data_IF_583169297459
#
_entry.id   IF_583169297459
#
_cell.length_a   1.000
_cell.length_b   1.000
_cell.length_c   1.000
_cell.angle_alpha   90.00
_cell.angle_beta   90.00
_cell.angle_gamma   90.00
#
_symmetry.space_group_name_H-M   'P 1'
#
loop_
_entity.id
_entity.type
_entity.pdbx_description
1 polymer ?
#
# COMPACT_ATOMS: atom_id res chain seq x y z
N UNK A 1 -16.41 25.77 9.17
CA UNK A 1 -15.00 24.85 9.80
C UNK A 1 -15.59 23.44 9.43
N UNK A 2 -14.46 22.59 9.42
CA UNK A 2 -14.69 20.82 9.30
C UNK A 2 -13.66 20.25 10.14
N UNK A 3 -14.72 19.61 11.21
CA UNK A 3 -14.20 18.65 12.38
C UNK A 3 -14.15 17.22 12.53
N UNK A 4 -13.00 16.53 12.12
CA UNK A 4 -13.48 15.14 12.26
C UNK A 4 -13.66 14.56 13.45
N UNK A 5 -14.67 13.25 13.34
CA UNK A 5 -14.78 12.72 14.79
C UNK A 5 -14.72 11.15 14.15
N UNK A 6 -13.26 10.38 14.73
CA UNK A 6 -13.19 8.60 14.74
C UNK A 6 -14.54 7.93 15.51
N UNK A 7 -14.99 6.91 15.16
CA UNK A 7 -16.22 6.22 15.67
C UNK A 7 -15.85 5.17 16.42
N UNK A 8 -16.38 4.75 17.44
CA UNK A 8 -16.45 3.87 18.22
C UNK A 8 -17.73 2.78 17.65
N UNK A 9 -17.95 1.11 18.38
CA UNK A 9 -18.60 0.50 17.85
C UNK A 9 -20.48 1.04 18.29
N UNK A 10 -20.25 1.60 19.32
CA UNK A 10 -20.92 2.55 20.02
C UNK A 10 -21.97 3.73 19.26
N UNK A 11 -21.25 4.60 18.06
CA UNK A 11 -21.34 5.44 17.34
C UNK A 11 -22.61 5.24 16.08
N UNK A 12 -22.99 3.64 16.25
CA UNK A 12 -23.53 2.91 14.79
C UNK A 12 -24.74 3.79 14.27
N UNK A 13 -25.20 4.32 15.43
CA UNK A 13 -26.58 5.08 15.13
C UNK A 13 -26.14 6.55 14.09
N UNK A 14 -24.72 7.07 14.54
CA UNK A 14 -24.21 8.27 13.43
C UNK A 14 -24.11 8.11 12.28
N UNK A 15 -23.26 6.80 12.42
CA UNK A 15 -23.00 6.08 11.06
C UNK A 15 -24.14 5.29 10.06
N UNK A 16 -24.89 5.06 10.91
CA UNK A 16 -26.55 4.56 10.39
C UNK A 16 -27.17 6.31 9.45
N UNK A 17 -27.08 6.68 10.09
CA UNK A 17 -27.89 8.20 9.66
C UNK A 17 -26.89 8.42 8.29
N UNK A 18 -25.45 8.73 7.98
CA UNK A 18 -24.93 8.82 6.83
C UNK A 18 -25.08 8.10 5.65
N UNK A 19 -25.19 6.80 6.28
CA UNK A 19 -24.81 5.67 5.32
C UNK A 19 -26.15 5.51 4.41
N UNK A 20 -27.24 5.71 5.08
CA UNK A 20 -28.65 5.26 4.59
C UNK A 20 -28.72 7.05 3.41
N UNK A 21 -28.14 7.97 4.18
CA UNK A 21 -28.14 9.41 3.00
C UNK A 21 -27.28 9.20 1.98
N UNK A 22 -25.78 8.85 2.39
CA UNK A 22 -25.59 8.59 1.11
C UNK A 22 -25.56 7.71 0.19
N UNK A 23 -26.41 6.26 0.22
CA UNK A 23 -27.09 5.23 -0.38
C UNK A 23 -28.53 6.11 -1.07
N UNK A 24 -28.94 6.66 -0.40
CA UNK A 24 -30.03 7.86 -1.13
C UNK A 24 -29.37 9.08 -2.32
N UNK A 25 -28.72 9.46 -1.68
CA UNK A 25 -28.18 10.69 -2.45
C UNK A 25 -26.96 10.17 -4.05
N UNK A 26 -26.15 9.12 -3.64
CA UNK A 26 -25.44 8.50 -4.92
C UNK A 26 -25.47 7.12 -4.83
N UNK A 27 -26.79 6.47 -4.87
CA UNK A 27 -26.59 5.10 -5.34
C UNK A 27 -25.29 4.37 -6.02
N UNK A 28 -25.01 5.10 -7.26
CA UNK A 28 -24.35 4.45 -8.25
C UNK A 28 -23.03 4.59 -7.59
N UNK A 29 -22.58 5.45 -6.47
CA UNK A 29 -21.32 5.44 -6.06
C UNK A 29 -21.03 4.48 -4.84
N UNK A 30 -22.10 3.65 -5.11
CA UNK A 30 -21.75 1.78 -3.67
C UNK A 30 -22.09 0.70 -4.43
N UNK A 31 -21.23 -0.03 -4.25
CA UNK A 31 -21.71 -1.80 -4.46
C UNK A 31 -23.10 -1.95 -3.73
N UNK A 32 -23.39 -1.30 -2.65
CA UNK A 32 -24.32 -1.85 -1.88
C UNK A 32 -25.94 -1.29 -2.29
N UNK A 33 -26.90 -1.46 -2.48
CA UNK A 33 -28.30 -1.08 -2.52
C UNK A 33 -29.13 -0.44 -1.11
N UNK A 34 -29.51 0.95 -1.30
CA UNK A 34 -30.18 1.28 -0.15
C UNK A 34 -31.12 0.05 1.04
N UNK A 35 -31.70 -0.51 -0.23
CA UNK A 35 -33.39 -1.45 0.14
C UNK A 35 -32.39 -2.43 1.18
N UNK A 36 -31.36 -2.57 0.91
CA UNK A 36 -30.62 -3.97 1.87
C UNK A 36 -30.49 -3.93 3.20
N UNK A 37 -30.18 -1.95 3.58
CA UNK A 37 -29.91 -1.36 4.94
C UNK A 37 -30.90 -1.01 5.22
N UNK A 38 -32.04 -1.20 5.14
CA UNK A 38 -33.33 -0.76 5.63
C UNK A 38 -34.27 -2.11 5.59
N UNK A 39 -35.41 -1.82 6.16
CA UNK A 39 -36.62 -2.99 7.08
C UNK A 39 -35.79 -3.82 7.53
N UNK A 40 -36.18 -5.34 7.27
CA UNK A 40 -35.03 -6.38 7.81
C UNK A 40 -33.98 -5.74 8.13
N UNK A 41 -32.97 -5.78 7.24
CA UNK A 41 -31.25 -5.17 7.08
C UNK A 41 -31.27 -4.07 7.61
N UNK A 42 -31.58 -3.55 8.63
CA UNK A 42 -31.97 -2.37 9.50
C UNK A 42 -31.77 -2.31 10.78
N UNK A 43 -30.51 -3.16 11.32
CA UNK A 43 -30.49 -3.48 12.66
C UNK A 43 -29.44 -3.41 13.61
N UNK A 44 -28.89 -2.64 14.60
CA UNK A 44 -28.66 -2.64 15.60
C UNK A 44 -26.84 -3.25 15.37
N UNK A 45 -26.67 -4.59 15.61
CA UNK A 45 -25.84 -5.52 14.89
C UNK A 45 -25.34 -5.81 14.23
N UNK A 46 -26.40 -4.93 12.88
CA UNK A 46 -25.33 -5.41 11.57
C UNK A 46 -24.87 -3.87 11.50
N UNK A 47 -24.99 -2.81 12.19
CA UNK A 47 -24.27 -1.29 12.60
C UNK A 47 -22.95 -1.44 13.01
N UNK A 48 -22.90 -2.00 14.43
CA UNK A 48 -21.54 -2.03 15.06
C UNK A 48 -21.11 -3.54 14.51
N UNK A 49 -21.34 -4.38 13.98
CA UNK A 49 -20.69 -5.84 13.26
C UNK A 49 -20.15 -4.47 11.73
N UNK A 50 -20.61 -3.26 11.64
CA UNK A 50 -20.21 -3.06 10.31
C UNK A 50 -18.81 -2.02 11.00
N UNK A 51 -18.68 -1.61 11.82
CA UNK A 51 -17.93 -0.73 12.53
C UNK A 51 -16.69 -1.23 13.34
N UNK A 52 -17.42 -2.40 13.90
CA UNK A 52 -15.94 -3.38 14.10
C UNK A 52 -15.04 -3.59 13.46
N UNK A 53 -13.39 -3.41 14.05
CA UNK A 53 -12.53 -3.72 13.04
C UNK A 53 -12.12 -2.64 12.18
N UNK A 54 -12.93 -1.40 11.73
CA UNK A 54 -12.86 -0.79 10.37
C UNK A 54 -12.56 0.89 11.01
N UNK A 55 -11.91 1.34 10.86
CA UNK A 55 -11.73 2.61 11.16
C UNK A 55 -12.91 3.73 10.13
N UNK A 56 -13.36 4.29 10.77
CA UNK A 56 -14.81 4.90 10.53
C UNK A 56 -14.63 6.25 10.62
N UNK A 57 -15.06 7.50 10.15
CA UNK A 57 -14.63 9.00 10.42
C UNK A 57 -15.92 9.43 9.98
N UNK A 58 -16.25 10.34 10.82
CA UNK A 58 -17.36 11.23 10.29
C UNK A 58 -16.88 12.86 9.91
N UNK A 59 -17.15 13.53 9.40
CA UNK A 59 -16.66 14.99 9.54
C UNK A 59 -17.85 15.65 9.40
N UNK A 60 -17.87 16.62 10.43
CA UNK A 60 -19.06 18.11 10.39
C UNK A 60 -18.02 19.36 10.26
N UNK A 61 -19.41 19.61 9.29
CA UNK A 61 -19.38 20.98 8.72
C UNK A 61 -19.81 22.03 9.61
N UNK A 62 -19.19 23.23 10.34
CA UNK A 62 -20.07 24.07 10.80
C UNK A 62 -20.63 23.65 11.62
N UNK A 63 -20.81 22.39 12.27
CA UNK A 63 -21.18 21.47 13.42
C UNK A 63 -22.66 20.32 12.87
N UNK A 64 -22.86 20.49 11.36
CA UNK A 64 -23.85 19.69 10.69
C UNK A 64 -22.69 18.15 10.02
N UNK A 65 -23.53 17.29 10.33
CA UNK A 65 -22.88 15.84 9.46
C UNK A 65 -22.93 15.87 8.63
N UNK A 66 -21.60 16.22 7.42
CA UNK A 66 -21.35 16.30 6.33
C UNK A 66 -20.52 15.57 5.52
N UNK A 67 -20.14 14.15 5.88
CA UNK A 67 -19.57 13.66 4.87
C UNK A 67 -18.99 12.09 5.97
N UNK A 68 -18.62 10.83 5.45
CA UNK A 68 -18.03 10.12 6.01
C UNK A 68 -16.77 9.08 5.15
N UNK A 69 -16.31 8.48 5.73
CA UNK A 69 -15.35 7.14 5.33
C UNK A 69 -14.69 6.67 5.96
N UNK A 70 -14.53 5.45 5.60
CA UNK A 70 -13.58 3.99 6.27
C UNK A 70 -12.33 3.70 5.52
N UNK A 71 -11.82 3.67 6.40
CA UNK A 71 -10.47 2.70 6.51
C UNK A 71 -10.45 0.80 7.04
N UNK A 72 -10.42 0.15 6.23
CA UNK A 72 -10.81 -1.24 5.99
C UNK A 72 -9.12 -2.00 6.07
N UNK A 73 -8.76 -2.65 6.86
CA UNK A 73 -7.69 -3.04 7.13
C UNK A 73 -7.59 -4.65 5.49
N UNK A 74 -6.63 -4.55 5.23
CA UNK A 74 -6.42 -5.22 4.08
C UNK A 74 -5.16 -5.84 3.12
N UNK A 75 -4.71 -6.81 4.43
CA UNK A 75 -3.69 -7.17 4.38
C UNK A 75 -2.29 -6.28 5.18
N UNK A 76 -1.46 -6.11 4.48
CA UNK A 76 -0.60 -4.97 5.27
C UNK A 76 -1.02 -3.61 4.72
N UNK A 77 -2.19 -3.18 4.22
CA UNK A 77 -2.62 -1.88 3.85
C UNK A 77 -4.08 -1.37 4.07
N UNK A 78 -4.69 -0.25 3.64
CA UNK A 78 -6.16 -0.03 4.24
C UNK A 78 -6.38 0.04 2.52
N UNK A 79 -7.89 -0.56 2.48
CA UNK A 79 -8.87 0.17 1.37
C UNK A 79 -9.91 1.52 2.03
N UNK A 80 -9.65 2.44 0.97
CA UNK A 80 -10.78 3.13 1.40
C UNK A 80 -11.93 3.72 0.67
N UNK A 81 -12.89 3.10 1.97
CA UNK A 81 -14.04 2.67 1.55
C UNK A 81 -15.21 3.68 1.80
N UNK A 82 -16.78 3.33 1.19
CA UNK A 82 -17.98 4.50 1.52
C UNK A 82 -17.55 5.33 1.53
N UNK A 83 -16.93 6.37 1.22
CA UNK A 83 -16.60 7.73 1.07
C UNK A 83 -17.75 8.54 0.52
N UNK A 84 -18.20 9.01 1.05
CA UNK A 84 -19.51 10.16 0.90
C UNK A 84 -19.10 11.80 1.47
N UNK A 85 -19.84 13.02 0.70
CA UNK A 85 -19.84 14.11 0.92
C UNK A 85 -21.24 14.60 1.00
N UNK A 86 -21.30 15.04 1.69
CA UNK A 86 -23.36 15.56 1.75
C UNK A 86 -23.07 16.79 0.70
N UNK A 87 -24.62 16.43 -0.19
CA UNK A 87 -24.32 17.61 -1.15
C UNK A 87 -24.02 19.58 -1.33
N UNK A 88 -24.65 20.32 0.29
CA UNK A 88 -24.24 21.07 0.83
C UNK A 88 -23.13 21.83 1.42
N UNK A 89 -21.92 20.48 1.74
CA UNK A 89 -20.58 20.41 2.00
C UNK A 89 -19.64 19.89 0.87
N UNK A 90 -20.31 20.09 -0.24
CA UNK A 90 -19.01 19.61 -1.68
C UNK A 90 -18.42 20.82 -1.71
N UNK A 91 -17.37 20.69 -1.96
CA UNK A 91 -16.49 22.00 -2.52
C UNK A 91 -15.99 22.64 -1.52
N UNK A 92 -16.07 22.22 -0.24
CA UNK A 92 -15.64 22.76 1.05
C UNK A 92 -14.74 22.50 1.72
N UNK A 93 -13.74 21.35 0.67
CA UNK A 93 -12.92 21.01 2.15
C UNK A 93 -12.81 19.44 2.81
N UNK A 94 -14.19 19.31 3.02
CA UNK A 94 -14.65 18.17 3.74
C UNK A 94 -14.12 16.77 3.26
N UNK A 95 -13.98 16.92 1.48
CA UNK A 95 -13.70 15.38 0.70
C UNK A 95 -11.87 14.93 1.08
N UNK A 96 -11.24 16.77 1.51
CA UNK A 96 -10.18 16.40 1.91
C UNK A 96 -9.60 15.77 2.91
N UNK A 97 -10.36 16.41 3.81
CA UNK A 97 -10.15 16.37 5.15
C UNK A 97 -10.56 14.93 5.71
N UNK A 98 -11.46 13.96 5.10
CA UNK A 98 -11.28 12.65 4.87
C UNK A 98 -10.99 11.66 4.19
N UNK A 99 -10.16 12.09 3.84
CA UNK A 99 -8.87 11.36 3.00
C UNK A 99 -7.53 11.59 3.55
N UNK A 100 -7.43 12.46 3.85
CA UNK A 100 -6.09 12.63 4.99
C UNK A 100 -6.53 11.83 5.73
N UNK A 101 -7.40 11.91 6.53
CA UNK A 101 -7.87 10.86 7.94
C UNK A 101 -7.72 9.39 7.76
N UNK A 102 -7.82 8.89 6.39
CA UNK A 102 -7.37 7.38 6.07
C UNK A 102 -5.94 7.53 5.93
N UNK A 103 -5.47 8.18 5.07
CA UNK A 103 -3.79 8.20 4.53
C UNK A 103 -2.73 8.12 5.86
N UNK A 104 -3.25 9.30 6.41
CA UNK A 104 -2.27 9.65 8.02
C UNK A 104 -2.36 8.40 8.88
N UNK A 105 -3.44 7.55 8.87
CA UNK A 105 -3.12 6.49 9.65
C UNK A 105 -2.89 5.19 9.36
N UNK A 106 -2.37 4.72 8.19
CA UNK A 106 -2.15 3.87 6.56
C UNK A 106 -0.75 4.15 7.21
N UNK A 107 -0.26 3.02 7.67
CA UNK A 107 1.51 2.28 7.66
C UNK A 107 2.28 2.50 6.13
N UNK A 108 1.06 1.97 5.60
CA UNK A 108 1.29 0.87 4.53
C UNK A 108 0.67 1.67 3.05
N UNK A 109 -0.04 0.87 2.03
CA UNK A 109 -0.31 1.34 0.91
C UNK A 109 -2.22 1.45 1.04
N UNK A 110 -2.44 2.26 0.60
CA UNK A 110 -3.70 3.01 0.71
C UNK A 110 -4.40 2.47 -0.71
N UNK A 111 -5.53 1.81 -0.86
CA UNK A 111 -5.80 1.62 -2.18
C UNK A 111 -7.50 1.44 -1.98
N UNK A 112 -8.21 2.01 -3.26
CA UNK A 112 -9.64 2.12 -3.72
C UNK A 112 -10.28 1.88 -4.82
N UNK A 113 -11.49 2.07 -4.94
CA UNK A 113 -11.84 1.44 -6.26
C UNK A 113 -12.95 2.39 -6.64
N UNK A 114 -13.07 3.47 -7.69
CA UNK A 114 -13.66 3.94 -7.96
C UNK A 114 -14.21 3.97 -9.36
N UNK A 115 -15.33 4.70 -9.69
CA UNK A 115 -15.96 4.60 -10.79
C UNK A 115 -15.66 5.37 -11.73
N UNK A 116 -15.41 4.74 -13.24
CA UNK A 116 -14.77 5.79 -14.07
C UNK A 116 -15.57 7.01 -14.62
N UNK A 117 -16.50 7.24 -14.27
CA UNK A 117 -17.51 8.38 -14.58
C UNK A 117 -17.56 9.24 -13.33
N UNK A 118 -17.12 8.48 -12.25
CA UNK A 118 -17.11 9.73 -10.96
C UNK A 118 -15.82 10.87 -11.17
N UNK A 119 -15.38 11.31 -12.22
CA UNK A 119 -14.29 12.24 -11.98
C UNK A 119 -14.17 13.02 -10.91
N UNK A 120 -15.07 13.90 -10.12
CA UNK A 120 -14.88 14.51 -9.45
C UNK A 120 -14.09 13.53 -7.92
N UNK A 121 -14.83 12.39 -7.56
CA UNK A 121 -13.96 11.73 -6.65
C UNK A 121 -12.70 11.17 -7.31
N UNK A 122 -12.36 11.17 -8.43
CA UNK A 122 -10.97 10.63 -9.07
C UNK A 122 -10.11 11.64 -8.75
N UNK A 123 -10.23 13.25 -9.15
CA UNK A 123 -9.48 14.08 -9.15
C UNK A 123 -9.55 14.38 -7.37
N UNK A 124 -9.86 14.62 -6.73
CA UNK A 124 -9.83 13.87 -4.93
C UNK A 124 -9.16 12.92 -4.86
N UNK A 125 -8.83 11.66 -5.22
CA UNK A 125 -8.23 10.83 -4.80
C UNK A 125 -6.47 11.07 -5.73
N UNK A 126 -6.48 11.68 -6.87
CA UNK A 126 -5.31 12.26 -7.46
C UNK A 126 -4.38 13.24 -7.08
N UNK A 127 -4.96 13.89 -6.68
CA UNK A 127 -4.78 15.38 -5.43
C UNK A 127 -3.96 14.77 -4.59
N UNK A 128 -4.34 13.56 -3.21
CA UNK A 128 -4.05 13.26 -2.54
C UNK A 128 -2.97 11.85 -2.86
N UNK A 129 -2.44 11.88 -3.81
CA UNK A 129 -1.11 11.10 -4.33
C UNK A 129 -1.55 9.67 -4.56
N UNK A 130 -2.85 9.50 -4.67
CA UNK A 130 -3.48 7.97 -5.39
C UNK A 130 -2.79 8.07 -7.09
N UNK A 131 -2.03 7.13 -7.05
CA UNK A 131 -1.80 7.05 -8.99
C UNK A 131 -3.25 5.79 -9.58
N UNK A 132 -3.32 5.88 -10.29
CA UNK A 132 -3.98 4.34 -11.61
C UNK A 132 -3.43 2.83 -11.57
N UNK A 133 -3.71 2.09 -11.01
CA UNK A 133 -3.61 0.70 -10.88
C UNK A 133 -4.92 -0.19 -11.56
N UNK A 134 -5.26 0.16 -12.80
CA UNK A 134 -5.97 -0.25 -13.86
C UNK A 134 -7.38 -0.35 -13.34
N UNK A 135 -7.94 -1.94 -13.86
CA UNK A 135 -9.27 -1.89 -14.18
C UNK A 135 -9.50 -2.98 -12.48
N UNK A 136 -11.02 -2.61 -11.74
CA UNK A 136 -10.77 -3.13 -10.69
C UNK A 136 -12.59 -3.59 -10.48
N UNK A 137 -13.11 -4.13 -12.20
CA UNK A 137 -14.24 -4.26 -12.27
C UNK A 137 -15.59 -3.72 -12.59
N UNK A 138 -16.79 -3.86 -12.77
CA UNK A 138 -18.13 -2.92 -12.83
C UNK A 138 -17.92 -2.12 -13.48
N UNK A 139 -16.43 -1.33 -14.43
CA UNK A 139 -16.48 -0.13 -14.72
C UNK A 139 -15.97 0.90 -13.85
N UNK A 140 -15.50 -0.06 -12.96
CA UNK A 140 -14.49 0.65 -11.67
C UNK A 140 -12.61 0.54 -11.89
N UNK A 141 -12.06 1.89 -11.67
CA UNK A 141 -10.45 1.43 -11.70
C UNK A 141 -10.03 1.78 -10.16
N UNK A 142 -8.74 0.67 -10.28
CA UNK A 142 -8.07 0.75 -8.93
C UNK A 142 -7.20 1.86 -8.73
N UNK A 143 -7.37 2.80 -7.83
CA UNK A 143 -6.30 3.49 -7.11
C UNK A 143 -5.03 3.40 -5.94
N UNK A 144 -4.06 3.41 -5.93
CA UNK A 144 -3.57 3.51 -5.08
C UNK A 144 -2.17 4.07 -4.88
N UNK A 145 -2.30 4.60 -3.49
CA UNK A 145 -1.46 5.81 -3.02
C UNK A 145 -0.59 4.77 -2.12
N UNK A 146 0.94 4.74 -2.47
CA UNK A 146 1.94 4.45 -1.45
C UNK A 146 2.40 5.23 -0.73
N UNK A 147 3.13 4.42 0.26
CA UNK A 147 3.60 5.34 1.40
C UNK A 147 5.10 6.09 0.73
N UNK A 148 4.75 7.40 1.25
CA UNK A 148 6.08 8.56 1.15
C UNK A 148 6.78 8.43 2.05
N UNK A 149 6.94 8.19 3.37
CA UNK A 149 8.08 7.59 4.34
C UNK A 149 8.58 6.02 4.07
N UNK A 150 9.58 5.88 4.36
CA UNK A 150 10.12 4.56 4.99
C UNK A 150 10.18 4.11 6.44
N UNK A 151 9.87 2.75 6.73
CA UNK A 151 10.26 3.15 8.44
C UNK A 151 11.19 1.37 8.22
N UNK A 152 12.21 1.21 8.82
CA UNK A 152 12.74 -0.03 9.37
C UNK A 152 12.70 -0.66 10.98
N UNK A 153 12.43 -1.55 10.64
CA UNK A 153 12.41 -2.19 12.05
C UNK A 153 13.61 -1.82 13.24
N UNK A 154 13.36 -1.72 14.38
CA UNK A 154 14.11 -1.17 15.19
C UNK A 154 15.20 -2.27 15.87
N UNK A 155 14.87 -3.63 15.29
CA UNK A 155 15.75 -4.51 15.36
C UNK A 155 16.84 -4.94 14.17
N UNK A 156 16.87 -4.08 13.27
CA UNK A 156 17.80 -3.46 12.44
C UNK A 156 19.04 -2.71 12.56
N UNK A 157 20.17 -2.87 12.21
CA UNK A 157 20.95 -1.62 12.00
C UNK A 157 22.09 -1.36 11.09
N UNK A 158 22.24 -0.25 10.69
CA UNK A 158 23.67 -0.42 9.45
C UNK A 158 24.96 -0.71 9.96
N UNK A 159 25.32 -1.75 9.23
CA UNK A 159 27.04 -2.09 9.61
C UNK A 159 27.71 -2.00 8.25
N UNK A 160 29.01 -1.90 7.98
CA UNK A 160 29.85 -3.01 7.07
C UNK A 160 29.22 -3.79 6.46
N UNK A 161 29.26 -4.34 5.39
CA UNK A 161 28.88 -5.74 4.50
C UNK A 161 29.85 -6.00 3.95
N UNK A 162 29.64 -7.68 4.54
CA UNK A 162 30.85 -8.57 3.73
C UNK A 162 29.98 -8.56 2.39
N UNK A 163 29.10 -8.58 1.48
CA UNK A 163 28.58 -8.78 0.46
C UNK A 163 28.73 -7.76 -0.52
N UNK A 164 28.24 -5.75 0.41
CA UNK A 164 28.43 -5.16 -0.74
C UNK A 164 28.75 -3.77 0.18
N UNK A 165 29.31 -2.88 0.48
CA UNK A 165 29.66 -1.68 1.14
C UNK A 165 29.15 -1.65 2.71
N UNK A 166 27.91 -1.04 3.15
CA UNK A 166 26.88 -1.09 3.88
C UNK A 166 25.99 -1.76 3.93
N UNK A 167 25.58 -2.72 4.95
CA UNK A 167 23.92 -3.96 5.01
C UNK A 167 23.38 -3.29 6.29
N UNK A 168 22.05 -3.95 6.26
CA UNK A 168 21.12 -4.16 7.34
C UNK A 168 21.29 -5.24 7.91
N UNK A 169 21.86 -5.20 9.64
CA UNK A 169 21.66 -6.26 9.93
C UNK A 169 20.89 -6.43 11.30
N UNK A 170 20.23 -7.19 11.59
CA UNK A 170 19.52 -8.28 12.99
C UNK A 170 20.48 -7.65 14.19
N UNK A 171 19.50 -6.30 14.96
CA UNK A 171 20.18 -6.48 16.59
C UNK A 171 19.60 -7.60 17.62
N UNK A 172 18.24 -8.05 17.01
CA UNK A 172 17.62 -9.01 17.86
C UNK A 172 17.07 -10.01 16.76
N UNK A 173 16.52 -11.04 17.55
CA UNK A 173 15.48 -12.28 16.40
C UNK A 173 14.60 -11.42 16.02
N UNK A 174 14.01 -11.72 14.66
CA UNK A 174 13.07 -11.65 14.01
C UNK A 174 12.41 -12.71 13.70
N UNK A 175 10.74 -12.73 14.02
CA UNK A 175 10.10 -13.90 13.36
C UNK A 175 10.05 -14.01 12.16
N UNK A 176 9.86 -15.28 11.75
CA UNK A 176 9.09 -15.25 10.30
C UNK A 176 7.90 -15.31 9.83
N UNK A 177 7.81 -13.67 8.64
CA UNK A 177 6.29 -13.36 8.57
C UNK A 177 6.72 -11.88 9.43
N UNK A 178 7.27 -11.81 10.59
CA UNK A 178 8.00 -10.21 11.06
C UNK A 178 7.86 -8.89 10.13
N UNK A 179 7.09 -8.04 9.87
CA UNK A 179 7.33 -6.84 9.24
C UNK A 179 8.68 -6.62 9.36
N UNK A 180 10.04 -6.08 8.75
CA UNK A 180 11.00 -5.39 8.54
C UNK A 180 11.31 -4.23 8.18
N UNK A 181 10.26 -3.84 6.76
CA UNK A 181 10.56 -2.89 5.98
C UNK A 181 9.07 -2.60 5.44
N UNK A 182 9.28 -1.11 5.63
CA UNK A 182 7.76 -0.59 4.48
C UNK A 182 8.63 0.27 3.95
N UNK A 183 8.60 0.27 2.60
CA UNK A 183 9.17 1.11 1.44
C UNK A 183 8.91 2.41 1.17
N UNK A 184 8.76 3.58 1.39
CA UNK A 184 8.06 4.66 0.71
C UNK A 184 8.90 5.84 0.50
N UNK A 185 8.57 6.37 -0.29
CA UNK A 185 9.58 7.33 -1.43
C UNK A 185 8.88 8.24 -2.53
N UNK A 186 9.21 8.64 -3.30
CA UNK A 186 8.52 9.78 -4.59
C UNK A 186 8.55 8.49 -5.49
N UNK A 187 7.47 8.69 -6.16
CA UNK A 187 6.90 8.26 -7.34
C UNK A 187 7.23 9.08 -8.55
N UNK A 188 7.98 8.20 -9.18
CA UNK A 188 8.86 8.20 -10.50
C UNK A 188 8.01 7.74 -11.84
N UNK A 189 8.15 8.21 -13.22
CA UNK A 189 7.87 7.71 -13.92
C UNK A 189 9.80 6.20 -14.45
N UNK A 190 8.91 5.92 -15.89
CA UNK A 190 10.09 5.37 -16.52
C UNK A 190 11.06 6.13 -16.98
N UNK A 191 10.81 7.67 -17.38
CA UNK A 191 11.24 8.66 -17.70
C UNK A 191 12.08 9.43 -16.73
N UNK A 192 11.83 9.48 -15.58
CA UNK A 192 12.50 10.14 -14.64
C UNK A 192 13.34 9.06 -14.08
N UNK A 193 13.09 8.05 -14.18
CA UNK A 193 14.17 6.76 -13.76
C UNK A 193 15.04 6.50 -14.75
N UNK A 194 15.32 6.35 -16.02
CA UNK A 194 15.95 6.65 -17.00
C UNK A 194 16.93 7.84 -16.84
N UNK A 195 16.36 9.22 -16.33
CA UNK A 195 17.48 10.03 -16.30
C UNK A 195 18.00 10.50 -15.06
N UNK A 196 18.00 9.39 -14.10
CA UNK A 196 18.42 9.23 -12.52
C UNK A 196 20.04 9.06 -12.79
N UNK A 197 20.92 9.65 -12.25
CA UNK A 197 22.50 9.00 -12.34
C UNK A 197 22.51 7.97 -10.90
N UNK A 198 22.95 6.51 -11.07
CA UNK A 198 23.27 5.99 -9.67
C UNK A 198 24.23 6.25 -8.97
N UNK A 199 24.50 6.01 -7.57
CA UNK A 199 23.69 5.31 -7.24
C UNK A 199 22.30 6.12 -6.68
N UNK A 200 21.15 4.91 -7.00
CA UNK A 200 19.83 5.17 -6.22
C UNK A 200 19.12 3.96 -6.09
N UNK A 201 18.23 3.65 -5.31
CA UNK A 201 16.85 2.76 -4.80
C UNK A 201 15.77 2.82 -5.32
N UNK A 202 15.14 1.79 -6.29
CA UNK A 202 14.28 2.03 -6.50
C UNK A 202 13.45 0.68 -7.03
N UNK A 203 11.99 0.69 -6.63
CA UNK A 203 11.50 -0.53 -6.85
C UNK A 203 10.01 -0.16 -7.67
N UNK A 204 9.62 -1.24 -8.84
CA UNK A 204 8.63 -0.97 -9.47
C UNK A 204 7.05 -1.67 -8.94
N UNK A 205 6.42 -0.07 -8.77
CA UNK A 205 5.57 -0.66 -7.81
C UNK A 205 3.96 -0.56 -8.82
N UNK A 206 3.86 0.14 -9.79
CA UNK A 206 2.92 -0.17 -10.99
C UNK A 206 3.33 -0.10 -11.87
N UNK A 207 2.22 0.06 -13.55
CA UNK A 207 2.31 0.08 -14.73
C UNK A 207 2.92 0.87 -15.15
N UNK A 208 4.55 1.59 -15.60
CA UNK A 208 5.46 2.56 -15.36
C UNK A 208 5.58 3.54 -14.48
N UNK A 209 5.86 2.94 -13.62
CA UNK A 209 5.67 3.52 -12.06
C UNK A 209 6.46 2.51 -11.36
N UNK A 210 7.74 3.55 -10.70
CA UNK A 210 8.43 2.77 -9.31
C UNK A 210 8.13 4.33 -8.45
N UNK A 211 8.74 3.72 -7.18
CA UNK A 211 9.41 4.28 -5.75
C UNK A 211 10.37 4.58 -5.72
N UNK A 212 10.99 5.67 -6.34
CA UNK A 212 12.46 5.89 -5.46
C UNK A 212 12.39 6.32 -4.39
N UNK A 213 13.33 5.70 -3.56
CA UNK A 213 13.68 5.26 -1.90
C UNK A 213 14.52 7.00 -1.70
N UNK A 214 14.20 7.49 -0.55
CA UNK A 214 14.76 8.61 -0.06
C UNK A 214 16.38 7.88 0.40
N UNK A 215 17.32 9.04 -0.41
CA UNK A 215 18.62 8.15 -0.15
C UNK A 215 19.33 8.66 1.27
N UNK A 216 18.50 9.31 2.11
CA UNK A 216 18.78 9.71 3.64
C UNK A 216 18.73 8.32 4.66
N UNK A 217 17.20 7.63 4.03
CA UNK A 217 16.72 6.30 4.77
C UNK A 217 17.39 5.48 4.85
N UNK A 218 17.63 4.83 6.01
CA UNK A 218 18.31 3.56 6.32
C UNK A 218 17.85 2.10 5.30
N UNK A 219 16.84 2.03 5.03
CA UNK A 219 16.40 0.71 4.19
C UNK A 219 16.86 0.59 2.74
N UNK A 220 17.47 2.09 2.29
CA UNK A 220 18.12 1.72 0.86
C UNK A 220 20.05 0.69 0.94
N UNK A 221 20.16 0.37 2.22
CA UNK A 221 21.26 -0.82 3.01
C UNK A 221 20.70 -1.53 2.85
N UNK A 222 19.86 -2.20 2.49
CA UNK A 222 19.01 -3.54 2.28
C UNK A 222 19.56 -4.27 0.95
N UNK A 223 20.96 -5.12 1.23
CA UNK A 223 21.55 -5.37 0.00
C UNK A 223 20.72 -6.71 -0.82
N UNK A 224 21.54 -7.04 -1.35
CA UNK A 224 21.05 -8.33 -2.78
C UNK A 224 21.64 -10.22 -1.77
N UNK A 225 20.84 -10.39 -2.12
CA UNK A 225 21.24 -12.06 -2.10
C UNK A 225 20.16 -12.93 -2.56
N UNK A 226 21.02 -14.02 -3.53
CA UNK A 226 20.08 -14.72 -4.49
C UNK A 226 18.69 -15.89 -3.42
N UNK A 227 19.61 -15.94 -2.42
CA UNK A 227 18.51 -16.76 -1.15
C UNK A 227 18.45 -16.01 -0.22
N UNK A 228 17.63 -14.79 -0.22
CA UNK A 228 17.85 -13.79 0.86
C UNK A 228 16.93 -14.11 2.08
N UNK A 229 17.12 -13.35 3.32
CA UNK A 229 16.54 -13.58 4.48
C UNK A 229 14.93 -12.72 4.46
N UNK A 230 14.86 -11.73 3.79
CA UNK A 230 13.71 -10.67 3.33
C UNK A 230 12.87 -11.47 1.54
N UNK A 231 11.54 -11.33 2.00
CA UNK A 231 10.98 -11.23 0.72
C UNK A 231 9.36 -9.94 1.08
N UNK A 232 8.93 -9.80 -0.36
CA UNK A 232 7.80 -8.59 -0.03
C UNK A 232 6.61 -9.73 -0.07
N UNK A 233 5.82 -8.92 0.89
CA UNK A 233 4.17 -9.66 0.77
C UNK A 233 2.98 -8.38 0.22
N UNK A 234 3.55 -7.22 -0.52
CA UNK A 234 2.67 -6.20 -1.04
C UNK A 234 3.74 -5.79 -2.20
N UNK A 235 2.96 -4.69 -2.61
CA UNK A 235 4.43 -3.68 -3.14
C UNK A 235 5.53 -2.98 -2.60
N UNK A 236 5.62 -2.92 -1.22
CA UNK A 236 5.84 -1.41 -0.20
C UNK A 236 6.50 -2.60 0.89
N UNK A 237 6.26 -3.68 1.34
CA UNK A 237 5.76 -4.17 2.66
C UNK A 237 6.96 -5.26 2.47
N UNK A 238 7.96 -5.84 3.33
CA UNK A 238 8.81 -6.52 3.69
C UNK A 238 8.92 -7.11 4.40
N UNK A 239 8.74 -9.21 4.82
CA UNK A 239 9.22 -9.47 6.31
C UNK A 239 10.08 -10.42 5.93
N UNK A 240 10.31 -10.75 7.23
CA UNK A 240 11.44 -12.31 7.27
C UNK A 240 10.73 -13.44 6.55
N UNK A 241 11.46 -13.56 5.65
CA UNK A 241 11.42 -15.63 4.64
C UNK A 241 10.95 -16.11 5.60
N UNK A 242 11.98 -16.59 6.66
CA UNK A 242 12.35 -17.15 7.70
C UNK A 242 12.78 -16.60 9.21
N UNK A 243 12.85 -17.07 10.44
CA UNK A 243 13.36 -16.82 11.17
C UNK A 243 15.02 -16.23 11.01
N UNK A 244 15.25 -14.73 11.48
CA UNK A 244 16.68 -13.94 11.54
C UNK A 244 16.98 -13.96 12.47
N UNK A 245 18.76 -14.64 12.83
CA UNK A 245 19.24 -14.94 14.21
C UNK A 245 20.20 -12.88 14.04
N UNK A 246 20.23 -12.82 15.56
CA UNK A 246 21.38 -11.68 16.05
C UNK A 246 22.63 -12.09 14.75
N UNK A 247 22.73 -10.58 13.89
CA UNK A 247 23.84 -10.12 13.55
C UNK A 247 23.91 -11.19 12.02
N UNK A 248 22.39 -11.45 11.65
CA UNK A 248 22.39 -12.08 10.15
C UNK A 248 21.55 -10.49 9.49
N UNK A 249 23.01 -10.59 8.29
CA UNK A 249 22.38 -9.29 7.20
C UNK A 249 21.20 -9.86 6.99
N UNK A 250 20.35 -8.50 6.70
CA UNK A 250 18.75 -8.75 5.94
C UNK A 250 18.50 -8.38 4.35
N UNK A 251 18.68 -9.49 3.79
CA UNK A 251 19.25 -8.95 2.48
C UNK A 251 17.45 -9.36 1.77
N UNK A 252 17.55 -8.55 0.31
CA UNK A 252 16.48 -8.94 -0.40
C UNK A 252 16.67 -9.82 -1.67
N UNK A 253 15.92 -10.21 -2.35
CA UNK A 253 16.17 -10.52 -4.31
C UNK A 253 15.92 -9.29 -5.10
N UNK A 254 16.68 -8.46 -5.77
CA UNK A 254 16.07 -7.42 -6.44
C UNK A 254 15.87 -7.59 -7.78
N UNK A 255 15.62 -8.99 -8.35
CA UNK A 255 14.67 -9.54 -9.46
C UNK A 255 13.25 -9.46 -8.64
N UNK A 256 12.91 -9.69 -7.60
CA UNK A 256 11.55 -9.74 -7.02
C UNK A 256 10.91 -8.17 -6.78
N UNK A 257 11.69 -7.19 -7.42
CA UNK A 257 10.94 -6.03 -7.39
C UNK A 257 11.51 -4.99 -8.26
N UNK A 258 12.18 -5.68 -9.50
CA UNK A 258 12.89 -4.72 -10.51
C UNK A 258 12.22 -5.06 -11.72
N UNK A 259 11.16 -3.86 -12.52
CA UNK A 259 10.33 -4.38 -13.35
C UNK A 259 11.52 -3.62 -14.69
N UNK A 260 11.96 -3.26 -14.69
CA UNK A 260 13.13 -2.57 -15.61
C UNK A 260 13.92 -3.77 -15.95
N UNK A 261 13.48 -4.31 -17.24
CA UNK A 261 14.07 -5.57 -18.26
C UNK A 261 15.90 -5.59 -19.01
N UNK A 262 16.11 -4.55 -19.11
CA UNK A 262 17.20 -3.98 -19.46
C UNK A 262 18.07 -3.77 -17.64
N UNK A 263 17.77 -4.09 -16.84
CA UNK A 263 18.36 -3.65 -16.11
C UNK A 263 19.18 -4.79 -14.86
N UNK A 264 20.55 -4.81 -14.78
CA UNK A 264 21.34 -6.33 -14.42
C UNK A 264 23.09 -5.42 -13.60
N UNK A 265 22.82 -6.73 -12.68
CA UNK A 265 24.04 -6.44 -11.84
C UNK A 265 24.88 -7.75 -11.46
N UNK A 266 26.11 -7.87 -11.64
CA UNK A 266 26.98 -8.96 -11.26
C UNK A 266 26.64 -8.92 -9.98
N UNK A 267 26.21 -10.25 -9.33
CA UNK A 267 26.26 -10.86 -8.07
C UNK A 267 27.12 -11.53 -7.75
N UNK A 268 27.22 -11.46 -5.94
CA UNK A 268 28.73 -11.60 -5.29
C UNK A 268 28.50 -12.04 -3.79
N UNK A 269 26.85 -12.13 -3.72
CA UNK A 269 26.16 -12.36 -2.16
C UNK A 269 26.60 -13.98 -1.00
N UNK A 270 27.64 -14.32 -2.36
CA UNK A 270 28.09 -15.87 -1.44
C UNK A 270 27.34 -17.06 -1.20
N UNK A 271 26.28 -16.46 -1.36
CA UNK A 271 24.84 -17.81 -1.27
C UNK A 271 25.43 -19.24 -1.84
N UNK A 272 24.79 -20.17 -1.50
CA UNK A 272 25.38 -21.22 -2.41
C UNK A 272 24.31 -21.28 -3.90
N UNK A 273 23.37 -20.69 -3.58
CA UNK A 273 22.22 -20.56 -4.56
C UNK A 273 22.52 -19.60 -5.79
N UNK A 274 23.71 -18.53 -5.34
CA UNK A 274 24.09 -17.21 -6.27
C UNK A 274 24.07 -17.71 -7.93
N UNK A 275 23.26 -16.77 -8.44
CA UNK A 275 22.94 -16.98 -10.05
C UNK A 275 24.44 -16.19 -10.49
N UNK A 276 25.30 -15.48 -9.89
CA UNK A 276 26.16 -14.56 -10.16
C UNK A 276 25.92 -13.42 -11.07
N UNK A 277 25.03 -13.64 -11.92
CA UNK A 277 24.03 -12.01 -11.87
C UNK A 277 23.05 -11.96 -11.90
N UNK A 278 22.36 -11.06 -11.63
CA UNK A 278 20.87 -10.66 -11.42
C UNK A 278 20.06 -9.71 -12.73
N UNK A 279 19.01 -9.83 -12.92
CA UNK A 279 18.02 -9.21 -14.17
C UNK A 279 17.55 -9.11 -13.60
N UNK A 280 16.64 -7.61 -14.39
CA UNK A 280 14.57 -7.55 -14.25
C UNK A 280 13.87 -7.99 -15.13
N UNK A 281 14.79 -8.91 -16.00
CA UNK A 281 14.33 -10.60 -16.69
C UNK A 281 13.97 -12.08 -16.14
N UNK A 282 14.81 -12.26 -14.80
CA UNK A 282 15.11 -12.91 -13.68
C UNK A 282 13.53 -13.56 -12.90
N UNK A 283 11.92 -12.62 -13.06
CA UNK A 283 11.25 -13.10 -12.88
C UNK A 283 10.70 -14.39 -14.08
N UNK A 284 11.51 -14.65 -15.20
CA UNK A 284 11.09 -15.48 -16.53
C UNK A 284 11.52 -16.98 -15.68
N UNK A 285 12.30 -17.03 -14.53
CA UNK A 285 13.14 -18.39 -14.48
C UNK A 285 12.29 -19.21 -13.56
N UNK A 286 12.02 -20.38 -13.88
CA UNK A 286 10.39 -21.50 -13.57
C UNK A 286 10.98 -21.55 -11.88
N UNK A 287 12.33 -21.55 -12.18
CA UNK A 287 12.93 -21.84 -10.32
C UNK A 287 12.53 -21.16 -9.50
N UNK A 288 12.70 -19.29 -9.93
CA UNK A 288 12.85 -18.50 -8.97
C UNK A 288 11.23 -18.34 -8.35
N UNK A 289 10.53 -18.21 -9.66
CA UNK A 289 8.99 -18.83 -9.73
C UNK A 289 8.51 -19.59 -8.76
N UNK A 290 8.71 -20.98 -8.72
CA UNK A 290 8.52 -21.93 -8.05
C UNK A 290 9.36 -21.32 -6.06
N UNK A 291 10.39 -20.57 -5.82
CA UNK A 291 10.63 -20.62 -4.80
C UNK A 291 10.62 -19.45 -4.34
N UNK A 292 9.77 -18.38 -4.83
CA UNK A 292 8.90 -17.51 -4.08
C UNK A 292 7.44 -17.33 -4.46
N UNK A 293 6.99 -18.41 -4.83
CA UNK A 293 5.45 -18.18 -5.40
C UNK A 293 5.10 -16.99 -5.71
N UNK A 294 3.52 -16.27 -4.51
CA UNK A 294 3.26 -14.94 -4.88
C UNK A 294 4.40 -13.71 -3.86
N UNK A 295 5.32 -13.97 -3.31
CA UNK A 295 6.50 -12.99 -3.11
C UNK A 295 7.16 -12.02 -4.16
N UNK A 296 6.74 -11.64 -4.88
CA UNK A 296 7.19 -10.49 -5.99
C UNK A 296 6.21 -9.32 -5.88
N UNK A 297 6.80 -8.42 -6.28
CA UNK A 297 6.08 -6.86 -6.75
C UNK A 297 4.87 -7.28 -7.10
N UNK A 298 3.72 -6.48 -6.96
CA UNK A 298 3.05 -6.88 -7.58
C UNK A 298 3.02 -7.03 -9.48
N UNK A 299 3.40 -5.66 -10.06
CA UNK A 299 3.48 -5.96 -11.41
C UNK A 299 4.21 -6.91 -11.74
N UNK A 300 5.42 -7.55 -11.06
CA UNK A 300 5.79 -9.00 -11.60
C UNK A 300 4.94 -10.36 -11.35
N UNK A 301 4.04 -9.77 -10.23
CA UNK A 301 2.91 -11.29 -10.38
C UNK A 301 2.02 -11.03 -11.29
N UNK A 302 1.57 -9.65 -12.01
CA UNK A 302 0.91 -9.78 -13.25
C UNK A 302 1.51 -10.05 -14.30
N UNK A 303 2.55 -10.10 -14.56
CA UNK A 303 3.54 -10.72 -15.34
C UNK A 303 3.54 -12.15 -15.48
N UNK A 304 3.49 -12.80 -14.18
CA UNK A 304 3.87 -14.28 -14.02
C UNK A 304 2.45 -14.84 -14.26
N UNK A 305 1.89 -14.27 -14.17
CA UNK A 305 0.26 -14.48 -13.99
C UNK A 305 -0.45 -14.58 -15.38
N UNK A 306 0.20 -13.63 -16.76
CA UNK A 306 -0.21 -13.34 -17.70
C UNK A 306 0.55 -14.43 -18.33
#
# INVERSE_FOLDING_TARGET
>A
MVVLRELEVDDWADWRELRLAALRDAPEAFGAKLAEWQGAGDTERRWRDRLDGVHNVLAYLDGEPAGMVSGMPNGHGVELISMWVAPFARGRGVGDALVDAVVDRADGTVSLAVKESNHAAAALYRRHGFVDDGPSGDGERRLVRHPTGSWLTPKAEVRDSPIEGLGLFATEPIAAGEVVLRLGGRLIDDTDLAALTPPYSSLTVGVACHLLLDPAHPVRYGNHSCDPTLWHVDATTVVARTRVRVGTELTLDYATHTGVESWRMPCRCGSSACRGSVSGADWRLPDLRHAYGDHWSPPLLDRIRS
#
